data_IF_462938161120
#
_entry.id   IF_462938161120
#
_cell.length_a   1.000
_cell.length_b   1.000
_cell.length_c   1.000
_cell.angle_alpha   90.00
_cell.angle_beta   90.00
_cell.angle_gamma   90.00
#
_symmetry.space_group_name_H-M   'P 1'
#
loop_
_entity.id
_entity.type
_entity.pdbx_description
1 polymer ?
#
# COMPACT_ATOMS: atom_id res chain seq x y z
N UNK A 1 -17.81 -20.77 -27.75
CA UNK A 1 -18.45 -20.30 -26.40
C UNK A 1 -17.79 -18.83 -26.97
N UNK A 2 -18.91 -17.87 -26.52
CA UNK A 2 -18.85 -16.89 -27.06
C UNK A 2 -17.80 -15.97 -26.72
N UNK A 3 -16.43 -15.16 -26.93
CA UNK A 3 -15.58 -15.62 -26.74
C UNK A 3 -15.48 -14.52 -25.51
N UNK A 4 -15.95 -13.43 -25.31
CA UNK A 4 -16.06 -12.60 -23.72
C UNK A 4 -16.35 -13.08 -22.72
N UNK A 5 -17.45 -14.62 -22.79
CA UNK A 5 -17.65 -15.39 -22.09
C UNK A 5 -16.67 -16.50 -21.63
N UNK A 6 -15.78 -16.64 -22.32
CA UNK A 6 -14.21 -17.23 -21.88
C UNK A 6 -13.29 -16.66 -21.18
N UNK A 7 -13.45 -15.30 -21.62
CA UNK A 7 -12.53 -14.33 -21.15
C UNK A 7 -12.80 -13.68 -19.59
N UNK A 8 -14.19 -13.58 -19.07
CA UNK A 8 -14.54 -13.39 -18.20
C UNK A 8 -14.52 -14.81 -17.28
N UNK A 9 -14.35 -15.81 -17.53
CA UNK A 9 -14.33 -16.86 -16.93
C UNK A 9 -12.89 -17.10 -16.91
N UNK A 10 -11.81 -16.92 -17.80
CA UNK A 10 -10.73 -16.66 -17.14
C UNK A 10 -10.06 -15.88 -16.01
N UNK A 11 -10.65 -14.62 -16.07
CA UNK A 11 -10.38 -13.57 -16.00
C UNK A 11 -10.96 -13.88 -14.08
N UNK A 12 -12.09 -14.65 -13.59
CA UNK A 12 -13.01 -15.12 -12.22
C UNK A 12 -11.89 -15.86 -12.24
N UNK A 13 -11.18 -16.49 -13.03
CA UNK A 13 -10.43 -17.90 -12.40
C UNK A 13 -8.79 -17.96 -11.87
N UNK A 14 -8.67 -16.37 -12.84
CA UNK A 14 -7.57 -15.88 -12.13
C UNK A 14 -7.42 -15.59 -10.92
N UNK A 15 -8.40 -14.39 -10.62
CA UNK A 15 -8.97 -13.52 -9.27
C UNK A 15 -8.71 -14.64 -8.43
N UNK A 16 -9.91 -16.16 -8.63
CA UNK A 16 -10.00 -17.12 -7.76
C UNK A 16 -8.74 -17.64 -7.34
N UNK A 17 -7.89 -17.77 -8.28
CA UNK A 17 -6.47 -18.83 -7.76
C UNK A 17 -5.63 -17.87 -6.91
N UNK A 18 -5.67 -16.53 -6.98
CA UNK A 18 -4.88 -15.47 -6.93
C UNK A 18 -5.58 -14.95 -5.13
N UNK A 19 -6.86 -15.21 -4.97
CA UNK A 19 -7.23 -15.22 -3.54
C UNK A 19 -7.08 -16.40 -2.50
N UNK A 20 -7.30 -17.64 -3.50
CA UNK A 20 -6.80 -18.75 -2.60
C UNK A 20 -4.86 -18.88 -2.39
N UNK A 21 -4.39 -18.75 -3.34
CA UNK A 21 -2.93 -18.08 -2.44
C UNK A 21 -2.61 -17.74 -1.85
N UNK A 22 -3.04 -16.18 -1.24
CA UNK A 22 -3.42 -14.73 -0.65
C UNK A 22 -3.39 -15.86 0.99
N UNK A 23 -4.50 -16.53 0.70
CA UNK A 23 -5.27 -17.41 2.02
C UNK A 23 -4.16 -18.42 2.52
N UNK A 24 -3.46 -19.04 1.25
CA UNK A 24 -2.45 -19.92 1.75
C UNK A 24 -1.16 -19.59 2.04
N UNK A 25 -0.91 -18.50 1.62
CA UNK A 25 0.72 -17.84 1.79
C UNK A 25 0.44 -17.29 3.71
N UNK A 26 -0.76 -16.81 3.98
CA UNK A 26 -0.83 -15.95 5.15
C UNK A 26 -0.61 -17.89 6.45
N UNK A 27 -1.07 -18.83 5.57
CA UNK A 27 -1.06 -19.60 6.81
C UNK A 27 0.34 -20.51 6.99
N UNK A 28 0.95 -20.57 5.90
CA UNK A 28 2.02 -21.48 5.33
C UNK A 28 3.19 -20.74 5.70
N UNK A 29 3.45 -19.48 5.19
CA UNK A 29 4.50 -18.59 5.08
C UNK A 29 4.92 -18.40 6.55
N UNK A 30 6.18 -17.72 6.98
CA UNK A 30 6.69 -17.10 8.12
C UNK A 30 6.59 -15.81 7.74
N UNK A 31 6.59 -14.87 8.77
CA UNK A 31 5.83 -13.30 8.88
C UNK A 31 7.33 -12.64 8.22
N UNK A 32 8.18 -13.31 8.20
CA UNK A 32 9.38 -12.44 7.07
C UNK A 32 9.32 -12.64 5.75
N UNK A 33 8.90 -14.06 5.35
CA UNK A 33 8.41 -14.46 4.17
C UNK A 33 7.64 -13.45 3.52
N UNK A 34 6.07 -13.03 4.46
CA UNK A 34 5.34 -12.76 4.33
C UNK A 34 5.73 -11.13 3.84
N UNK A 35 6.50 -10.52 4.68
CA UNK A 35 7.24 -8.88 4.88
C UNK A 35 7.66 -8.85 3.57
N UNK A 36 8.81 -9.75 2.49
CA UNK A 36 9.39 -9.43 1.58
C UNK A 36 8.43 -9.64 0.35
N UNK A 37 7.04 -10.45 0.38
CA UNK A 37 6.19 -10.68 -0.34
C UNK A 37 5.52 -8.97 -0.96
N UNK A 38 5.26 -8.80 0.74
CA UNK A 38 4.80 -7.08 0.53
C UNK A 38 5.53 -6.55 0.03
N UNK A 39 7.09 -6.29 0.06
CA UNK A 39 8.11 -5.06 -0.65
C UNK A 39 8.06 -5.86 -1.86
N UNK A 40 7.77 -6.98 -2.23
CA UNK A 40 8.18 -7.01 -3.66
C UNK A 40 6.63 -6.49 -4.26
N UNK A 41 5.00 -6.59 -3.80
CA UNK A 41 4.12 -6.02 -4.29
C UNK A 41 4.21 -4.38 -4.62
N UNK A 42 4.89 -3.84 -3.34
CA UNK A 42 4.59 -2.17 -3.07
C UNK A 42 5.49 -1.65 -4.87
N UNK A 43 7.12 -2.47 -4.84
CA UNK A 43 7.91 -2.50 -5.35
C UNK A 43 7.66 -2.29 -7.11
N UNK A 44 6.53 -3.50 -6.74
CA UNK A 44 6.04 -3.98 -8.60
C UNK A 44 5.15 -2.87 -8.50
N UNK A 45 4.31 -2.24 -7.88
CA UNK A 45 3.34 -0.88 -8.08
C UNK A 45 3.99 -0.20 -8.36
N UNK A 46 5.34 0.16 -7.84
CA UNK A 46 5.49 1.37 -8.38
C UNK A 46 6.34 1.52 -9.16
N UNK A 47 6.74 0.35 -9.80
CA UNK A 47 7.41 0.26 -11.06
C UNK A 47 6.55 0.65 -12.21
N UNK A 48 5.55 -0.21 -12.17
CA UNK A 48 4.42 0.18 -12.93
C UNK A 48 4.42 1.63 -13.43
N UNK A 49 3.59 2.03 -11.94
CA UNK A 49 3.29 3.90 -12.11
C UNK A 49 4.45 4.43 -12.63
N UNK A 50 5.58 3.85 -12.51
CA UNK A 50 6.57 4.73 -13.04
C UNK A 50 7.04 4.82 -14.64
N UNK A 51 6.59 3.02 -14.95
CA UNK A 51 6.57 2.97 -16.22
C UNK A 51 5.59 3.93 -16.98
N UNK A 52 4.44 3.79 -16.20
CA UNK A 52 3.15 4.66 -16.76
C UNK A 52 3.92 6.03 -17.49
N UNK A 53 4.79 6.74 -16.44
CA UNK A 53 4.95 8.18 -17.06
C UNK A 53 6.44 8.14 -17.67
N UNK A 54 7.32 7.56 -17.25
CA UNK A 54 8.68 7.61 -17.97
C UNK A 54 8.70 6.85 -19.38
N UNK A 55 7.92 5.73 -19.06
CA UNK A 55 7.33 4.73 -20.63
C UNK A 55 6.78 5.53 -21.37
N UNK A 56 5.34 5.91 -21.49
CA UNK A 56 4.73 6.16 -22.03
C UNK A 56 4.44 7.79 -22.13
N UNK A 57 4.95 8.51 -21.26
CA UNK A 57 5.14 9.92 -21.54
C UNK A 57 6.17 10.70 -21.38
N UNK A 58 7.48 10.23 -21.60
CA UNK A 58 8.90 10.43 -21.19
C UNK A 58 8.95 11.22 -20.13
N UNK A 59 8.26 11.77 -18.89
CA UNK A 59 8.08 13.08 -18.02
C UNK A 59 8.98 12.18 -16.87
N UNK A 60 10.34 13.15 -16.70
CA UNK A 60 11.00 12.83 -15.80
C UNK A 60 10.15 13.01 -14.01
N UNK A 61 10.18 12.10 -13.11
CA UNK A 61 9.12 12.83 -11.69
C UNK A 61 9.75 12.42 -10.72
N UNK A 62 10.35 13.18 -10.15
CA UNK A 62 11.12 13.28 -8.69
C UNK A 62 10.56 13.10 -7.59
N UNK A 63 8.75 13.49 -7.76
CA UNK A 63 8.28 14.02 -6.92
C UNK A 63 7.45 11.98 -5.94
N UNK A 64 7.25 11.63 -7.29
CA UNK A 64 6.73 10.02 -6.93
C UNK A 64 6.92 9.13 -5.68
N UNK A 65 8.42 9.07 -5.52
CA UNK A 65 8.71 8.32 -4.09
C UNK A 65 8.23 9.65 -2.52
N UNK A 66 8.45 11.15 -3.18
CA UNK A 66 8.02 12.20 -1.74
C UNK A 66 6.30 11.52 -1.74
N UNK A 67 5.66 11.38 -2.37
CA UNK A 67 3.96 11.54 -1.78
C UNK A 67 4.11 10.33 -1.40
N UNK A 68 4.60 9.17 -1.95
CA UNK A 68 4.50 7.67 -1.31
C UNK A 68 4.85 7.98 -0.29
N UNK A 69 6.21 8.41 0.10
CA UNK A 69 6.47 8.04 1.62
C UNK A 69 5.33 8.92 2.30
N UNK A 70 4.75 10.24 2.11
CA UNK A 70 4.09 10.72 2.96
C UNK A 70 2.79 10.13 3.12
N UNK A 71 1.85 9.83 1.99
CA UNK A 71 0.86 8.58 2.20
C UNK A 71 0.99 7.16 3.08
N UNK A 72 2.20 6.86 3.12
CA UNK A 72 2.78 5.88 3.61
C UNK A 72 2.67 5.94 4.92
N UNK A 73 3.86 6.90 4.99
CA UNK A 73 3.72 7.02 6.88
C UNK A 73 2.46 7.67 7.38
N UNK A 74 2.11 8.63 7.27
CA UNK A 74 0.17 8.57 7.53
C UNK A 74 -0.45 7.28 7.92
N UNK A 75 -0.40 6.50 6.65
CA UNK A 75 -1.57 5.15 6.85
C UNK A 75 -0.76 4.29 8.15
N UNK A 76 0.54 4.13 8.30
CA UNK A 76 1.21 3.46 9.08
C UNK A 76 1.14 4.18 10.63
N UNK A 77 1.22 5.53 10.65
CA UNK A 77 0.11 6.36 11.97
C UNK A 77 -1.18 6.07 12.19
N UNK A 78 -2.00 5.98 11.16
CA UNK A 78 -3.59 5.07 11.74
C UNK A 78 -3.64 4.03 11.85
N UNK A 79 -3.24 2.90 11.14
CA UNK A 79 -3.10 1.45 11.56
C UNK A 79 -2.49 0.93 12.67
N UNK A 80 -1.43 1.33 12.98
CA UNK A 80 -0.27 0.87 14.09
C UNK A 80 -1.24 1.04 15.37
N UNK A 81 -1.38 0.06 15.82
CA UNK A 81 -1.85 -0.41 17.71
C UNK A 81 -1.26 0.77 18.44
N UNK A 82 -2.15 1.67 19.51
CA UNK A 82 -0.97 2.46 20.55
C UNK A 82 0.37 1.36 20.83
N UNK A 83 0.12 0.10 21.43
CA UNK A 83 1.12 -0.41 21.92
C UNK A 83 2.51 -0.33 21.14
N UNK A 84 2.28 -0.82 19.51
CA UNK A 84 3.11 -1.13 18.98
C UNK A 84 3.68 0.77 18.18
N UNK A 85 3.22 1.28 18.69
CA UNK A 85 3.24 3.16 18.56
C UNK A 85 4.95 3.68 19.77
N UNK A 86 4.30 3.08 20.39
CA UNK A 86 4.84 3.18 21.84
C UNK A 86 6.62 2.47 21.74
N UNK A 87 6.17 1.29 20.85
CA UNK A 87 7.35 0.45 20.96
C UNK A 87 8.44 0.66 19.45
N UNK A 88 7.97 1.60 18.55
CA UNK A 88 8.81 2.38 17.58
C UNK A 88 9.31 3.85 17.54
N UNK A 89 8.73 4.68 18.59
CA UNK A 89 9.09 5.89 19.47
C UNK A 89 9.87 6.05 20.23
N UNK A 90 10.58 5.32 20.51
CA UNK A 90 11.64 5.41 21.23
C UNK A 90 12.55 6.43 21.96
N UNK A 91 12.34 7.75 21.30
CA UNK A 91 12.91 9.04 22.08
C UNK A 91 12.25 9.63 22.39
N UNK A 92 10.46 10.08 21.80
CA UNK A 92 10.19 10.74 22.16
C UNK A 92 8.95 10.40 21.79
N UNK A 93 7.41 11.09 22.93
CA UNK A 93 5.94 10.34 22.74
C UNK A 93 5.26 10.49 21.47
N UNK A 94 4.46 10.16 21.21
CA UNK A 94 3.67 10.86 19.49
C UNK A 94 2.89 11.87 20.44
N UNK A 95 2.49 12.79 20.05
CA UNK A 95 1.66 13.80 20.37
C UNK A 95 0.26 13.21 20.38
N UNK A 96 -0.51 13.66 21.54
CA UNK A 96 -2.03 13.20 21.42
C UNK A 96 -2.56 14.26 19.98
N UNK A 97 -3.60 13.47 19.59
CA UNK A 97 -4.16 12.70 19.20
C UNK A 97 -3.67 10.84 18.17
N UNK A 98 -2.04 11.31 17.96
CA UNK A 98 -1.85 10.42 16.90
C UNK A 98 -1.19 9.06 17.43
N UNK A 99 -0.94 9.14 19.08
CA UNK A 99 -0.82 8.12 19.65
C UNK A 99 -1.82 7.33 20.40
N UNK A 100 -3.21 7.85 19.64
CA UNK A 100 -4.13 6.34 20.60
C UNK A 100 -5.36 6.22 19.33
N UNK A 101 -4.65 6.78 18.60
CA UNK A 101 -5.48 6.65 17.11
C UNK A 101 -5.42 5.65 16.46
N UNK A 102 -6.17 4.62 16.08
CA UNK A 102 -5.82 3.46 15.48
C UNK A 102 -7.63 2.98 14.55
N UNK A 103 -7.02 3.17 13.64
CA UNK A 103 -8.50 3.63 12.32
C UNK A 103 -8.04 1.55 11.33
N UNK A 104 -9.37 1.34 10.78
CA UNK A 104 -9.37 0.59 9.79
C UNK A 104 -8.36 0.83 8.73
N UNK A 105 -7.67 -0.32 8.17
CA UNK A 105 -6.99 -0.36 7.01
C UNK A 105 -7.23 1.13 5.93
N UNK A 106 -8.96 0.73 5.63
CA UNK A 106 -9.20 1.31 4.51
C UNK A 106 -9.36 2.83 4.57
N UNK A 107 -9.64 3.04 5.83
CA UNK A 107 -9.65 4.51 6.34
C UNK A 107 -7.99 5.29 6.47
N UNK A 108 -7.48 4.31 6.68
CA UNK A 108 -6.03 4.65 6.87
C UNK A 108 -5.57 4.99 5.60
N UNK A 109 -5.59 4.26 4.67
CA UNK A 109 -5.28 4.65 3.67
C UNK A 109 -5.84 5.58 2.28
N UNK A 110 -6.96 5.86 2.72
CA UNK A 110 -8.11 7.17 1.84
C UNK A 110 -6.90 8.23 3.08
N UNK A 111 -6.87 8.49 4.26
CA UNK A 111 -6.59 9.46 5.24
C UNK A 111 -4.79 9.94 4.34
N UNK A 112 -3.91 8.76 4.65
CA UNK A 112 -2.99 8.61 3.85
C UNK A 112 -2.68 9.39 2.20
N UNK A 113 -3.81 9.29 1.55
CA UNK A 113 -3.76 9.80 0.17
C UNK A 113 -4.04 11.01 0.02
N UNK A 114 -5.18 11.59 1.30
CA UNK A 114 -5.77 12.71 1.26
C UNK A 114 -4.52 13.65 1.38
N UNK A 115 -4.02 13.18 2.16
CA UNK A 115 -2.56 14.04 2.86
C UNK A 115 -1.73 14.73 2.02
N UNK A 116 -1.51 13.23 0.99
CA UNK A 116 -0.60 12.77 0.37
C UNK A 116 -1.07 14.19 -0.92
N UNK A 117 -2.18 14.58 -1.30
CA UNK A 117 -2.96 15.18 -2.36
C UNK A 117 -2.91 17.15 -1.89
N UNK A 118 -3.01 16.55 -0.60
CA UNK A 118 -3.15 18.23 -0.11
C UNK A 118 -1.42 18.57 -0.40
N UNK A 119 -0.23 17.75 0.51
CA UNK A 119 0.78 18.62 -0.03
C UNK A 119 1.45 18.58 -1.62
N UNK A 120 0.40 17.97 -2.48
CA UNK A 120 0.78 17.99 -3.81
C UNK A 120 0.11 19.03 -4.71
N UNK A 121 -0.46 19.75 -3.58
CA UNK A 121 -1.11 20.97 -4.08
C UNK A 121 -0.27 22.19 -4.20
N UNK A 122 0.98 22.08 -3.15
CA UNK A 122 1.67 23.00 -2.91
C UNK A 122 2.93 23.06 -3.84
N UNK A 123 3.27 22.16 -4.66
CA UNK A 123 4.10 22.35 -5.99
C UNK A 123 3.46 22.68 -6.89
#
# INVERSE_FOLDING_TARGET
>A
MKTSMRNLLLNLAAIGLLALFLVWAETNLDGYKVQILNLIAVNAILALSLNLIYGFTGMFSLGHAGFMAIGAYVSALCVLPAAQKEMMWILEDIIWPFSVIHTPFWFSVVAGGFVAAIFGLFI
#
